data_IF_154043594009
#
_entry.id   IF_154043594009
#
_cell.length_a   1.000
_cell.length_b   1.000
_cell.length_c   1.000
_cell.angle_alpha   90.00
_cell.angle_beta   90.00
_cell.angle_gamma   90.00
#
_symmetry.space_group_name_H-M   'P 1'
#
loop_
_entity.id
_entity.type
_entity.pdbx_description
1 polymer ?
#
# COMPACT_ATOMS: atom_id res chain seq x y z
N UNK A 1 16.42 14.33 -5.75
CA UNK A 1 15.87 13.17 -6.73
C UNK A 1 14.50 12.24 -5.95
N UNK A 2 13.23 12.27 -6.16
CA UNK A 2 12.07 11.98 -5.29
C UNK A 2 12.38 10.90 -4.59
N UNK A 3 11.97 10.84 -3.42
CA UNK A 3 12.29 9.22 -3.02
C UNK A 3 10.81 9.22 -2.18
N UNK A 4 10.36 7.65 -2.48
CA UNK A 4 9.50 7.15 -1.96
C UNK A 4 9.37 6.35 -0.82
N UNK A 5 8.91 6.45 0.19
CA UNK A 5 9.05 5.34 1.25
C UNK A 5 7.26 4.36 1.17
N UNK A 6 7.33 3.56 1.04
CA UNK A 6 6.30 2.27 0.95
C UNK A 6 6.21 1.95 2.32
N UNK A 7 5.12 1.46 3.34
CA UNK A 7 4.83 1.35 4.42
C UNK A 7 4.37 0.12 4.54
N UNK A 8 4.52 -1.28 4.93
CA UNK A 8 3.93 -2.40 4.93
C UNK A 8 2.41 -1.89 5.15
N UNK A 9 1.61 -3.36 5.26
CA UNK A 9 0.16 -3.22 5.65
C UNK A 9 -0.55 -3.25 7.16
N UNK A 10 -1.13 -2.25 7.70
CA UNK A 10 -1.46 -1.72 8.68
C UNK A 10 -2.61 -2.71 8.96
N UNK A 11 -1.96 -3.30 10.23
CA UNK A 11 -3.32 -4.21 10.32
C UNK A 11 -3.83 -3.90 11.40
N UNK A 12 -3.96 -3.23 12.37
CA UNK A 12 -4.08 -2.38 13.41
C UNK A 12 -4.09 -0.78 13.84
N UNK A 13 -4.72 -0.31 14.97
CA UNK A 13 -4.90 1.14 15.36
C UNK A 13 -3.09 1.21 15.93
N UNK A 14 -2.45 2.24 15.07
CA UNK A 14 -1.13 2.87 16.10
C UNK A 14 -1.37 3.78 17.04
N UNK A 15 -0.70 4.01 17.92
CA UNK A 15 -0.68 4.97 18.55
C UNK A 15 0.32 6.04 18.22
N UNK A 16 -0.46 7.29 18.10
CA UNK A 16 0.28 8.82 17.17
C UNK A 16 1.82 8.88 17.37
N UNK A 17 2.15 8.91 18.97
CA UNK A 17 3.68 8.55 19.23
C UNK A 17 4.38 7.55 18.45
N UNK A 18 4.16 6.30 18.26
CA UNK A 18 4.74 5.22 17.61
C UNK A 18 4.83 5.87 16.30
N UNK A 19 3.90 6.05 15.69
CA UNK A 19 3.61 6.87 13.89
C UNK A 19 4.59 7.52 13.51
N UNK A 20 4.90 8.89 14.58
CA UNK A 20 5.26 9.63 14.49
C UNK A 20 6.48 9.59 14.16
N UNK A 21 7.20 8.50 15.31
CA UNK A 21 8.39 7.90 15.38
C UNK A 21 8.93 6.92 14.31
N UNK A 22 8.13 6.14 13.44
CA UNK A 22 8.31 5.56 12.26
C UNK A 22 8.20 6.62 11.35
N UNK A 23 7.63 7.86 11.09
CA UNK A 23 8.11 8.52 9.86
C UNK A 23 8.91 9.36 9.96
N UNK A 24 10.05 9.88 11.29
CA UNK A 24 10.60 10.59 11.24
C UNK A 24 11.87 9.77 11.17
N UNK A 25 11.91 8.16 11.47
CA UNK A 25 13.18 7.66 11.25
C UNK A 25 12.87 7.19 9.87
N UNK A 26 11.99 7.04 9.26
CA UNK A 26 11.89 6.64 7.72
C UNK A 26 12.77 8.21 6.68
N UNK A 27 11.70 9.37 7.56
CA UNK A 27 12.47 10.90 6.81
C UNK A 27 13.54 10.68 7.17
N UNK A 28 14.28 10.46 8.45
CA UNK A 28 15.94 10.57 8.08
C UNK A 28 16.77 9.58 7.45
N UNK A 29 16.18 8.70 6.87
CA UNK A 29 17.44 7.80 6.28
C UNK A 29 16.91 7.92 4.74
N UNK A 30 15.41 8.56 4.12
CA UNK A 30 15.15 9.29 3.13
C UNK A 30 15.90 10.44 2.62
N UNK A 31 15.79 10.91 3.27
CA UNK A 31 15.76 13.01 3.48
C UNK A 31 14.37 13.61 3.46
N UNK A 32 14.34 14.80 4.39
CA UNK A 32 12.75 15.40 4.58
C UNK A 32 11.82 15.39 3.46
N UNK A 33 12.15 15.47 1.71
CA UNK A 33 11.69 15.07 0.58
C UNK A 33 10.78 14.36 0.30
N UNK A 34 10.80 12.95 1.61
CA UNK A 34 10.28 11.59 0.86
C UNK A 34 9.02 11.59 1.23
N UNK A 35 7.93 11.64 0.35
CA UNK A 35 6.63 10.93 0.16
C UNK A 35 6.29 9.67 0.83
N UNK A 36 5.69 9.67 1.92
CA UNK A 36 5.29 8.24 2.69
C UNK A 36 3.75 7.61 2.55
N UNK A 37 4.23 6.71 1.80
CA UNK A 37 2.74 5.92 1.54
C UNK A 37 2.40 4.70 2.21
N UNK A 38 1.24 4.47 3.00
CA UNK A 38 1.06 2.84 3.50
C UNK A 38 -0.20 2.19 2.98
N UNK A 39 -0.29 1.19 2.80
CA UNK A 39 -1.48 0.55 3.16
C UNK A 39 -2.13 0.39 4.33
N UNK A 40 -3.24 0.60 4.37
CA UNK A 40 -4.86 0.18 5.64
C UNK A 40 -5.45 -0.58 5.69
N UNK A 41 -5.21 -1.21 4.82
CA UNK A 41 -6.28 -2.33 4.28
C UNK A 41 -7.02 -3.35 5.57
N UNK A 42 -5.74 -3.49 6.53
CA UNK A 42 -6.23 -4.30 8.03
C UNK A 42 -7.23 -3.09 9.25
N UNK A 43 -6.35 -2.08 8.94
CA UNK A 43 -6.68 -1.24 10.04
C UNK A 43 -8.30 -0.60 9.66
N UNK A 44 -8.33 -0.03 8.57
CA UNK A 44 -9.78 0.37 8.09
C UNK A 44 -10.60 -0.81 7.81
N UNK A 45 -10.07 -2.32 8.03
CA UNK A 45 -11.38 -3.08 7.98
C UNK A 45 -11.70 -3.15 9.22
N UNK A 46 -10.85 -2.74 10.59
CA UNK A 46 -11.10 -2.97 11.89
C UNK A 46 -10.83 -2.02 12.94
N UNK A 47 -10.70 -1.49 12.23
CA UNK A 47 -10.70 0.46 13.71
C UNK A 47 -12.33 0.79 14.02
N UNK A 48 -12.96 1.02 15.43
CA UNK A 48 -13.59 1.16 15.78
C UNK A 48 -13.62 2.87 15.51
N UNK A 49 -13.16 3.56 15.24
CA UNK A 49 -13.10 4.58 15.05
C UNK A 49 -12.01 5.50 14.07
N UNK A 50 -12.42 4.58 12.87
CA UNK A 50 -12.05 4.78 11.43
C UNK A 50 -11.43 6.52 11.47
N UNK A 51 -12.12 7.54 11.93
CA UNK A 51 -12.15 8.90 11.25
C UNK A 51 -10.62 9.16 12.14
N UNK A 52 -10.94 9.00 13.13
CA UNK A 52 -9.63 9.61 14.12
C UNK A 52 -8.08 8.88 14.06
N UNK A 53 -8.45 7.76 13.16
CA UNK A 53 -7.00 6.78 12.69
C UNK A 53 -6.56 7.50 11.66
N UNK A 54 -7.53 7.99 10.62
CA UNK A 54 -6.92 8.53 9.85
C UNK A 54 -6.24 9.53 10.01
N UNK A 55 -7.35 10.61 10.87
CA UNK A 55 -6.08 11.98 11.11
C UNK A 55 -4.92 11.63 11.96
N UNK A 56 -5.11 10.41 13.07
CA UNK A 56 -3.69 10.24 12.79
C UNK A 56 -2.69 9.88 12.17
N UNK A 57 -2.59 8.94 11.30
CA UNK A 57 -2.11 8.72 10.15
C UNK A 57 -1.55 10.19 9.55
N UNK A 58 -2.45 10.81 8.86
CA UNK A 58 -1.94 12.03 8.11
C UNK A 58 -1.11 13.41 9.31
N UNK A 59 -1.37 13.13 10.47
CA UNK A 59 -1.35 14.26 11.14
C UNK A 59 0.29 13.70 11.82
N UNK A 60 0.81 12.20 11.67
CA UNK A 60 2.02 11.44 12.07
C UNK A 60 2.79 12.05 10.46
N UNK A 61 2.27 12.36 9.36
CA UNK A 61 3.48 12.86 7.73
C UNK A 61 3.53 11.83 7.14
N UNK A 62 2.35 10.93 7.32
CA UNK A 62 1.86 9.96 6.00
C UNK A 62 1.00 11.26 4.92
N UNK A 63 2.09 11.29 3.71
CA UNK A 63 1.28 11.45 2.64
C UNK A 63 0.19 11.05 1.77
N UNK A 64 -0.28 9.68 1.79
CA UNK A 64 -0.94 9.31 1.05
C UNK A 64 -0.98 7.57 1.47
N UNK A 65 -2.64 7.04 1.81
CA UNK A 65 -2.99 6.00 2.16
C UNK A 65 -3.69 5.39 0.84
N UNK A 66 -3.33 3.75 0.63
CA UNK A 66 -3.88 2.62 0.23
C UNK A 66 -5.03 2.07 0.70
N UNK A 67 -6.83 1.95 0.83
CA UNK A 67 -7.45 1.20 1.28
C UNK A 67 -7.46 -0.03 0.57
N UNK A 68 -7.28 -1.25 1.60
CA UNK A 68 -7.31 -2.67 1.02
C UNK A 68 -8.70 -3.35 0.60
N UNK A 69 -8.73 -4.23 -0.16
CA UNK A 69 -9.83 -4.81 0.04
C UNK A 69 -11.00 -5.00 0.67
N UNK A 70 -10.60 -5.06 2.17
CA UNK A 70 -11.32 -5.44 3.26
C UNK A 70 -11.70 -3.75 3.58
N UNK A 71 -11.06 -3.26 3.51
CA UNK A 71 -11.36 -1.90 4.28
C UNK A 71 -12.63 -1.84 3.22
N UNK A 72 -12.86 -1.33 1.83
CA UNK A 72 -13.83 -0.72 1.09
C UNK A 72 -15.09 -1.49 1.29
N UNK A 73 -15.23 -2.99 1.66
CA UNK A 73 -16.22 -3.95 1.91
C UNK A 73 -17.08 -2.95 3.09
N UNK A 74 -16.49 -2.13 3.94
CA UNK A 74 -17.05 -0.96 5.04
C UNK A 74 -17.42 -0.23 4.48
N UNK A 75 -19.02 0.23 5.03
CA UNK A 75 -19.28 1.38 4.51
C UNK A 75 -18.86 3.01 5.08
N UNK A 76 -18.29 3.01 6.72
CA UNK A 76 -17.34 3.94 6.57
C UNK A 76 -15.53 4.57 6.67
N UNK A 77 -15.16 3.35 5.67
CA UNK A 77 -14.38 3.40 4.90
C UNK A 77 -14.58 3.90 3.40
N UNK A 78 -16.02 3.93 2.77
CA UNK A 78 -16.17 4.24 1.82
C UNK A 78 -16.82 5.74 1.56
N UNK A 79 -17.56 5.64 2.75
CA UNK A 79 -17.43 6.91 3.21
C UNK A 79 -16.56 7.84 3.23
N UNK A 80 -15.53 7.61 3.87
CA UNK A 80 -14.08 8.12 3.97
C UNK A 80 -13.76 8.42 2.84
N UNK A 81 -13.32 7.58 1.59
CA UNK A 81 -12.90 7.74 0.59
C UNK A 81 -13.86 8.43 -0.14
N UNK A 82 -14.85 8.88 -0.32
CA UNK A 82 -15.82 9.49 -1.17
C UNK A 82 -16.03 10.70 -0.58
N UNK A 83 -15.40 11.24 0.73
CA UNK A 83 -15.38 12.34 0.68
C UNK A 83 -14.42 13.10 0.66
N UNK A 84 -13.31 12.80 -0.06
CA UNK A 84 -12.23 13.25 -0.60
C UNK A 84 -11.46 14.11 -0.04
N UNK A 85 -11.76 14.24 1.68
CA UNK A 85 -11.07 14.86 2.69
C UNK A 85 -9.47 14.31 2.81
N UNK A 86 -8.77 13.52 1.79
CA UNK A 86 -7.69 13.07 2.70
C UNK A 86 -7.30 12.30 1.33
N UNK A 87 -5.82 12.72 1.12
CA UNK A 87 -5.17 11.56 -0.35
C UNK A 87 -5.45 10.14 0.09
N UNK A 88 -6.08 9.78 -0.25
CA UNK A 88 -6.31 8.36 -0.61
C UNK A 88 -6.57 7.24 -1.82
N UNK A 89 -6.05 6.84 -1.97
CA UNK A 89 -6.34 5.83 -3.37
C UNK A 89 -6.39 4.58 -3.48
N UNK A 90 -8.18 4.44 -3.63
CA UNK A 90 -8.82 2.91 -3.64
C UNK A 90 -8.44 2.41 -5.01
N UNK A 91 -8.34 0.82 -4.79
CA UNK A 91 -8.19 -0.12 -6.50
C UNK A 91 -8.96 0.61 -7.32
N UNK A 92 -8.46 0.95 -8.00
CA UNK A 92 -8.67 1.63 -9.65
C UNK A 92 -10.04 0.26 -10.61
N UNK A 93 -9.41 -1.30 -10.45
CA UNK A 93 -10.45 -2.00 -10.84
C UNK A 93 -11.84 -2.19 -9.50
N UNK A 94 -12.28 -1.18 -9.30
CA UNK A 94 -13.14 -1.26 -8.55
C UNK A 94 -14.34 -1.04 -9.39
N UNK A 95 -15.49 -1.32 -9.57
CA UNK A 95 -16.64 -0.28 -10.50
C UNK A 95 -16.29 1.27 -10.50
N UNK A 96 -17.06 1.78 -11.45
CA UNK A 96 -16.42 3.26 -11.58
C UNK A 96 -17.59 3.79 -10.94
N UNK A 97 -18.51 3.27 -10.49
CA UNK A 97 -19.42 3.72 -9.16
C UNK A 97 -19.29 4.09 -8.38
N UNK A 98 -18.14 3.20 -7.58
CA UNK A 98 -17.15 2.77 -6.69
C UNK A 98 -16.92 4.91 -6.26
N UNK A 99 -17.23 4.63 -4.79
CA UNK A 99 -16.38 6.47 -4.22
C UNK A 99 -15.11 6.69 -4.23
N UNK A 100 -14.64 7.68 -5.00
CA UNK A 100 -12.90 8.24 -4.89
C UNK A 100 -12.54 7.87 -5.88
N UNK A 101 -10.91 7.73 -5.91
CA UNK A 101 -10.73 7.71 -7.20
C UNK A 101 -9.27 6.77 -6.82
N UNK A 102 -9.21 5.60 -8.29
CA UNK A 102 -8.18 5.06 -8.20
C UNK A 102 -6.75 5.09 -8.60
N UNK A 103 -6.78 6.27 -9.32
CA UNK A 103 -4.95 6.87 -9.63
C UNK A 103 -5.20 8.62 -8.97
N UNK A 104 -4.14 8.85 -8.33
CA UNK A 104 -3.45 10.03 -8.07
C UNK A 104 -2.45 10.67 -8.58
N UNK A 105 -2.59 11.68 -9.51
CA UNK A 105 -0.86 12.79 -10.01
C UNK A 105 -0.51 13.69 -8.68
N UNK A 106 0.69 13.12 -7.99
CA UNK A 106 1.23 13.67 -7.31
C UNK A 106 2.11 14.83 -7.96
N UNK A 107 1.64 16.28 -8.17
CA UNK A 107 2.47 17.34 -8.08
C UNK A 107 2.99 18.05 -7.73
N UNK A 108 3.44 17.97 -6.08
CA UNK A 108 4.34 18.38 -5.42
C UNK A 108 6.17 17.71 -5.27
N UNK A 109 6.22 16.92 -6.08
CA UNK A 109 7.84 16.17 -6.30
C UNK A 109 8.11 17.07 -7.45
N UNK A 110 9.66 17.05 -7.27
CA UNK A 110 10.61 17.69 -8.55
C UNK A 110 10.02 17.37 -9.86
N UNK A 111 9.22 16.07 -9.83
CA UNK A 111 8.42 15.26 -11.26
C UNK A 111 7.15 14.87 -11.20
N UNK A 112 6.06 15.56 -11.60
CA UNK A 112 4.98 14.43 -11.08
C UNK A 112 5.09 13.14 -11.47
N UNK A 113 4.21 12.33 -10.63
CA UNK A 113 3.82 10.88 -10.66
C UNK A 113 2.55 10.41 -10.44
N UNK A 114 2.21 9.67 -10.76
CA UNK A 114 1.04 9.01 -10.95
C UNK A 114 1.14 7.91 -9.66
N UNK A 115 0.57 7.78 -9.07
CA UNK A 115 -0.26 6.91 -7.74
C UNK A 115 -1.16 6.04 -8.45
N UNK A 116 -1.25 4.42 -8.20
CA UNK A 116 -2.40 3.79 -8.93
C UNK A 116 -2.31 2.76 -7.62
N UNK A 117 -3.53 2.28 -7.39
CA UNK A 117 -3.70 1.33 -6.60
C UNK A 117 -4.43 0.41 -7.68
N UNK A 118 -4.73 -1.38 -7.47
CA UNK A 118 -5.23 -2.07 -8.05
C UNK A 118 -5.83 -3.42 -7.15
N UNK A 119 -6.23 -4.15 -6.65
CA UNK A 119 -6.56 -5.35 -6.31
C UNK A 119 -6.33 -6.55 -7.37
N UNK A 120 -5.25 -7.91 -7.07
CA UNK A 120 -5.61 -8.97 -7.67
C UNK A 120 -6.03 -10.03 -7.83
N UNK A 121 -7.65 -9.78 -7.63
CA UNK A 121 -8.37 -10.60 -7.65
C UNK A 121 -8.67 -11.67 -6.77
N UNK A 122 -7.09 -12.26 -6.05
CA UNK A 122 -7.64 -13.26 -5.37
C UNK A 122 -8.54 -13.01 -3.95
N UNK A 123 -8.94 -11.48 -3.76
CA UNK A 123 -9.66 -11.33 -2.35
C UNK A 123 -11.61 -12.46 -2.67
N UNK A 124 -12.14 -11.78 -1.86
CA UNK A 124 -13.48 -11.59 -1.69
C UNK A 124 -14.49 -10.83 -2.64
N UNK A 125 -14.23 -9.95 -2.99
CA UNK A 125 -14.72 -8.48 -3.81
C UNK A 125 -14.34 -8.91 -5.29
N UNK A 126 -15.75 -8.97 -5.99
CA UNK A 126 -15.52 -9.04 -7.77
C UNK A 126 -14.77 -7.73 -8.12
N UNK A 127 -13.40 -7.86 -8.94
CA UNK A 127 -13.24 -7.13 -9.55
C UNK A 127 -13.07 -7.13 -11.25
N UNK A 128 -12.84 -5.84 -11.82
CA UNK A 128 -12.26 -6.25 -13.17
C UNK A 128 -10.81 -6.50 -12.72
N UNK A 129 -10.37 -7.47 -14.33
CA UNK A 129 -8.76 -8.12 -13.79
C UNK A 129 -7.99 -6.93 -14.05
N UNK A 130 -6.52 -6.46 -13.52
CA UNK A 130 -5.74 -5.54 -13.42
C UNK A 130 -5.76 -5.03 -14.45
N UNK A 131 -5.20 -6.06 -14.95
CA UNK A 131 -4.85 -5.88 -17.02
C UNK A 131 -5.48 -5.11 -17.54
N UNK A 132 -6.63 -5.46 -17.22
CA UNK A 132 -7.71 -4.76 -18.26
C UNK A 132 -7.54 -3.00 -17.71
N UNK A 133 -8.29 -2.49 -16.54
CA UNK A 133 -7.54 -1.58 -16.25
C UNK A 133 -6.80 -0.37 -16.26
N UNK A 134 -5.65 -1.46 -16.35
CA UNK A 134 -4.19 -1.00 -16.59
C UNK A 134 -3.88 -0.40 -17.71
N UNK A 135 -4.00 -1.61 -18.63
CA UNK A 135 -4.52 -0.70 -20.08
C UNK A 135 -5.36 -0.21 -20.39
N UNK A 136 -6.48 0.46 -19.71
CA UNK A 136 -7.45 1.84 -19.92
C UNK A 136 -6.41 2.87 -19.14
N UNK A 137 -6.10 2.67 -18.35
CA UNK A 137 -4.97 4.18 -17.67
C UNK A 137 -4.24 4.16 -18.56
N UNK A 138 -3.17 3.33 -19.33
CA UNK A 138 -2.38 3.88 -20.01
C UNK A 138 -2.42 4.34 -21.36
N UNK A 139 -3.66 3.74 -21.84
CA UNK A 139 -3.58 4.05 -22.75
C UNK A 139 -4.08 5.77 -22.79
N UNK A 140 -4.94 6.05 -22.01
CA UNK A 140 -5.58 7.25 -21.61
C UNK A 140 -4.06 8.48 -20.84
N UNK A 141 -3.19 7.08 -20.58
CA UNK A 141 -2.26 8.30 -20.08
C UNK A 141 -1.15 9.16 -21.61
N UNK A 142 -1.37 10.50 -21.46
CA UNK A 142 -0.94 11.08 -22.61
C UNK A 142 0.52 11.92 -22.03
N UNK A 143 0.87 11.70 -21.01
CA UNK A 143 2.26 11.90 -20.25
C UNK A 143 3.35 11.53 -20.12
N UNK A 144 4.67 12.00 -19.41
CA UNK A 144 5.61 10.39 -19.60
C UNK A 144 6.23 10.30 -18.09
N UNK A 145 5.20 10.90 -17.15
CA UNK A 145 5.56 10.68 -15.58
C UNK A 145 5.79 9.59 -15.20
N UNK A 146 6.42 8.70 -14.36
CA UNK A 146 6.20 7.06 -13.28
C UNK A 146 5.43 7.50 -13.18
N UNK A 147 4.84 5.82 -12.74
CA UNK A 147 4.11 5.12 -12.32
C UNK A 147 4.22 4.13 -10.85
N UNK A 148 3.93 4.81 -9.78
CA UNK A 148 3.38 3.87 -8.22
C UNK A 148 2.42 3.22 -8.72
N UNK A 149 2.59 1.45 -8.16
CA UNK A 149 1.77 0.96 -8.54
C UNK A 149 1.04 -0.18 -7.62
N UNK A 150 0.41 0.24 -6.70
CA UNK A 150 -0.01 -0.74 -5.62
C UNK A 150 -0.73 -1.80 -5.95
N UNK A 151 -0.71 -3.10 -6.15
CA UNK A 151 -0.95 -4.31 -6.35
C UNK A 151 -1.63 -4.93 -4.93
N UNK A 152 -2.62 -5.01 -4.50
CA UNK A 152 -2.85 -5.62 -2.97
C UNK A 152 -3.74 -6.94 -3.20
N UNK A 153 -3.19 -8.07 -2.42
CA UNK A 153 -3.72 -9.39 -2.83
C UNK A 153 -2.22 -10.66 -2.24
N UNK A 154 -2.98 -11.57 -2.48
CA UNK A 154 -2.30 -13.17 -2.22
C UNK A 154 -1.97 -13.88 -3.38
N UNK A 155 -2.32 -13.24 -4.70
CA UNK A 155 -1.63 -14.34 -5.71
C UNK A 155 -0.36 -13.51 -6.09
N UNK A 156 0.66 -13.96 -5.38
CA UNK A 156 2.51 -14.11 -6.39
C UNK A 156 2.44 -14.01 -7.51
N UNK A 157 2.14 -14.79 -8.14
CA UNK A 157 2.36 -15.42 -9.48
C UNK A 157 1.72 -14.02 -10.18
N UNK A 158 0.15 -14.01 -10.30
CA UNK A 158 -0.39 -12.78 -10.85
C UNK A 158 0.38 -11.13 -10.85
N UNK A 159 1.08 -10.97 -9.77
CA UNK A 159 1.27 -9.95 -9.28
C UNK A 159 2.79 -9.79 -10.17
N UNK A 160 3.90 -10.77 -10.29
CA UNK A 160 4.91 -10.91 -11.29
C UNK A 160 4.14 -10.87 -12.42
N UNK A 161 3.37 -11.37 -13.09
CA UNK A 161 2.82 -11.45 -14.33
C UNK A 161 2.14 -10.51 -14.58
N UNK A 162 1.52 -9.44 -13.99
CA UNK A 162 1.48 -8.17 -14.42
C UNK A 162 2.88 -7.25 -14.55
N UNK A 163 3.90 -7.46 -13.79
CA UNK A 163 5.03 -6.50 -13.87
C UNK A 163 5.80 -7.30 -14.86
N UNK A 164 5.79 -8.43 -15.53
CA UNK A 164 6.36 -8.95 -16.13
C UNK A 164 5.70 -8.26 -17.58
N UNK A 165 4.10 -8.63 -17.58
CA UNK A 165 3.58 -7.89 -18.90
C UNK A 165 3.90 -6.22 -19.30
N UNK A 166 3.95 -5.71 -18.50
CA UNK A 166 4.70 -3.61 -18.36
C UNK A 166 5.98 -4.05 -18.77
N UNK A 167 6.65 -5.00 -18.65
CA UNK A 167 8.61 -4.37 -18.62
C UNK A 167 8.52 -4.36 -20.09
N UNK A 168 9.08 -3.36 -20.54
CA UNK A 168 10.13 -2.29 -21.85
C UNK A 168 8.26 -1.76 -22.89
N UNK A 169 7.35 -1.74 -21.59
CA UNK A 169 6.22 -1.18 -22.16
C UNK A 169 6.43 0.36 -22.64
N UNK A 170 7.72 1.05 -22.54
CA UNK A 170 7.87 2.47 -22.78
C UNK A 170 7.69 3.16 -21.16
N UNK A 171 6.52 2.56 -20.46
CA UNK A 171 5.99 3.36 -18.65
C UNK A 171 7.36 2.86 -18.07
N UNK A 172 7.25 4.23 -16.98
CA UNK A 172 8.30 3.85 -16.06
C UNK A 172 7.75 3.46 -14.51
N UNK A 173 7.41 2.20 -14.56
CA UNK A 173 6.70 2.32 -13.55
C UNK A 173 7.38 1.11 -12.68
N UNK A 174 6.64 1.45 -10.93
CA UNK A 174 7.56 0.98 -9.68
C UNK A 174 6.23 -0.03 -9.13
N UNK A 175 6.35 -0.82 -8.48
CA UNK A 175 5.69 -2.02 -8.06
C UNK A 175 6.05 -2.21 -7.04
N UNK A 176 4.92 -1.27 -6.02
CA UNK A 176 4.80 -2.05 -4.87
C UNK A 176 3.55 -3.33 -4.62
N UNK A 177 3.98 -4.25 -4.49
CA UNK A 177 2.81 -5.30 -4.06
C UNK A 177 2.49 -5.36 -2.70
N UNK A 178 1.43 -5.84 -1.98
CA UNK A 178 0.74 -5.85 -0.23
C UNK A 178 -0.07 -6.83 -0.92
N UNK A 179 -0.78 -7.34 0.76
CA UNK A 179 -1.75 -8.56 1.03
C UNK A 179 -1.50 -9.73 1.26
N UNK A 180 0.26 -10.48 0.85
CA UNK A 180 0.32 -11.66 0.53
C UNK A 180 1.08 -11.81 2.61
N UNK A 181 1.40 -10.78 3.14
CA UNK A 181 1.97 -10.70 4.39
C UNK A 181 3.01 -10.36 4.99
N UNK A 182 4.04 -11.69 4.46
CA UNK A 182 5.96 -11.00 5.01
C UNK A 182 6.41 -10.22 4.03
N UNK A 183 6.93 -9.22 4.38
CA UNK A 183 8.27 -8.52 3.31
C UNK A 183 8.85 -9.64 2.42
N UNK A 184 8.74 -9.18 1.10
CA UNK A 184 9.68 -9.95 0.21
C UNK A 184 11.07 -9.90 0.11
N UNK A 185 12.39 -10.87 -0.22
CA UNK A 185 13.61 -10.48 0.06
C UNK A 185 13.95 -10.40 -1.74
N UNK A 186 12.87 -10.71 -2.71
CA UNK A 186 13.02 -10.62 -3.76
C UNK A 186 13.00 -9.29 -4.74
N UNK A 187 12.85 -8.46 -4.04
CA UNK A 187 13.20 -6.93 -4.80
C UNK A 187 14.03 -6.86 -5.71
N UNK A 188 13.34 -5.90 -6.69
CA UNK A 188 14.90 -5.63 -8.24
C UNK A 188 14.26 -4.90 -8.39
N UNK A 189 15.26 -4.27 -9.00
CA UNK A 189 15.70 -3.24 -10.21
C UNK A 189 15.43 -4.10 -11.33
N UNK A 190 15.15 -3.84 -12.53
CA UNK A 190 14.98 -4.49 -13.77
C UNK A 190 15.94 -3.40 -14.91
N UNK A 191 16.36 -4.11 -15.83
CA UNK A 191 17.27 -3.69 -16.96
C UNK A 191 16.16 -2.25 -17.28
N UNK A 192 15.13 -2.55 -17.38
CA UNK A 192 14.40 -0.92 -18.19
C UNK A 192 14.29 0.12 -16.91
N UNK A 193 14.66 0.10 -15.70
CA UNK A 193 14.86 0.68 -14.77
C UNK A 193 13.54 0.82 -13.75
N UNK A 194 12.63 0.24 -14.10
CA UNK A 194 11.15 -0.27 -13.72
C UNK A 194 12.08 -0.84 -12.13
N UNK A 195 11.03 -0.84 -10.98
CA UNK A 195 11.30 -1.88 -10.02
C UNK A 195 9.91 -2.43 -9.41
N UNK A 196 10.55 -3.87 -8.80
CA UNK A 196 9.15 -4.73 -8.33
C UNK A 196 9.76 -5.10 -7.03
N UNK A 197 8.51 -4.87 -6.38
CA UNK A 197 8.58 -5.56 -4.81
C UNK A 197 7.65 -6.62 -5.04
N UNK A 198 7.73 -8.14 -4.78
CA UNK A 198 6.62 -8.91 -4.58
C UNK A 198 5.58 -9.10 -3.23
N UNK A 199 6.03 -8.11 -2.16
CA UNK A 199 5.44 -7.84 -1.16
C UNK A 199 6.28 -6.73 0.30
N UNK A 200 5.87 -5.64 0.19
CA UNK A 200 5.61 -4.45 0.98
C UNK A 200 5.85 -5.04 2.33
N UNK A 201 5.39 -6.31 3.41
CA UNK A 201 4.97 -6.49 4.34
C UNK A 201 4.04 -6.42 5.18
N UNK A 202 3.91 -6.24 6.33
CA UNK A 202 3.13 -5.41 7.52
C UNK A 202 3.46 -4.73 8.76
N UNK A 203 2.65 -3.70 9.12
CA UNK A 203 2.44 -2.80 9.83
C UNK A 203 1.67 -3.23 11.35
N UNK A 204 2.10 -3.96 12.32
CA UNK A 204 1.79 -5.23 13.23
C UNK A 204 2.40 -5.36 14.69
N UNK A 205 2.01 -5.99 15.88
CA UNK A 205 2.66 -6.37 16.51
C UNK A 205 3.31 -7.56 16.63
N UNK A 206 4.40 -7.94 16.40
CA UNK A 206 5.66 -8.74 16.66
C UNK A 206 4.94 -10.17 16.76
N UNK A 207 3.94 -10.49 17.84
CA UNK A 207 3.36 -11.67 18.71
C UNK A 207 2.18 -12.07 17.73
N UNK A 208 1.74 -11.11 16.66
CA UNK A 208 0.60 -11.31 15.77
C UNK A 208 0.96 -12.25 14.50
N UNK A 209 -0.96 -12.96 14.29
CA UNK A 209 -0.32 -13.44 12.81
C UNK A 209 -1.57 -13.24 11.85
N UNK A 210 -0.90 -12.28 11.02
CA UNK A 210 -1.64 -11.25 9.78
C UNK A 210 -2.51 -10.21 10.77
N UNK A 211 -1.80 -9.65 11.78
CA UNK A 211 -2.35 -8.89 13.18
C UNK A 211 -2.73 -8.98 13.90
N UNK A 212 -3.40 -10.07 14.01
CA UNK A 212 -4.07 -10.92 15.23
C UNK A 212 -3.74 -11.65 15.65
N UNK A 213 -4.02 -11.68 17.51
CA UNK A 213 -4.02 -12.55 18.39
C UNK A 213 -3.33 -13.93 17.78
N UNK A 214 -2.56 -14.70 18.05
CA UNK A 214 -2.76 -16.44 17.27
C UNK A 214 -3.93 -16.89 17.52
N UNK A 215 -4.84 -16.72 18.90
CA UNK A 215 -5.48 -17.38 19.28
C UNK A 215 -7.10 -17.11 18.74
N UNK A 216 -7.18 -15.56 17.80
CA UNK A 216 -8.50 -15.39 18.03
C UNK A 216 -8.18 -15.60 16.18
N UNK A 217 -6.44 -15.92 15.43
CA UNK A 217 -6.68 -16.06 13.91
C UNK A 217 -7.15 -17.86 13.93
N UNK A 218 -6.25 -18.29 15.01
CA UNK A 218 -7.62 -20.05 15.09
C UNK A 218 -8.53 -19.96 15.26
N UNK A 219 -9.05 -19.50 16.11
CA UNK A 219 -10.36 -19.77 15.81
C UNK A 219 -11.46 -19.18 14.59
N UNK A 220 -10.53 -18.11 14.38
CA UNK A 220 -10.85 -17.44 13.07
C UNK A 220 -11.16 -18.42 11.67
N UNK A 221 -9.98 -18.93 11.45
CA UNK A 221 -9.19 -19.33 10.21
C UNK A 221 -9.49 -21.10 9.93
N UNK A 222 -9.07 -21.39 11.57
CA UNK A 222 -8.77 -23.49 11.38
C UNK A 222 -10.69 -23.62 12.05
N UNK A 223 -10.64 -23.04 12.91
CA UNK A 223 -12.35 -23.85 13.89
C UNK A 223 -13.62 -22.93 13.59
N UNK A 224 -13.40 -21.89 12.68
CA UNK A 224 -14.27 -21.15 11.64
C UNK A 224 -15.18 -20.57 12.84
N UNK A 225 -15.18 -20.53 13.93
CA UNK A 225 -15.67 -19.77 15.03
C UNK A 225 -15.63 -17.75 14.60
N UNK A 226 -16.84 -17.24 15.19
CA UNK A 226 -17.09 -16.26 14.99
C UNK A 226 -16.49 -15.44 16.50
N UNK A 227 -15.40 -14.92 16.41
CA UNK A 227 -14.86 -14.14 17.76
C UNK A 227 -14.53 -12.82 16.96
N UNK A 228 -14.61 -11.66 18.36
CA UNK A 228 -14.16 -10.34 18.01
C UNK A 228 -12.51 -10.28 17.18
N UNK A 229 -12.09 -9.59 16.60
CA UNK A 229 -10.99 -9.31 15.98
C UNK A 229 -10.34 -8.54 17.58
N UNK A 230 -8.80 -9.65 17.91
CA UNK A 230 -8.14 -8.45 18.80
C UNK A 230 -6.51 -8.44 18.54
N UNK A 231 -5.95 -7.66 18.15
CA UNK A 231 -4.81 -7.24 17.77
C UNK A 231 -3.87 -8.29 18.27
N UNK A 232 -2.35 -8.80 17.92
CA UNK A 232 -1.60 -9.39 18.74
C UNK A 232 -0.63 -8.78 19.47
N UNK A 233 0.22 -9.27 20.48
CA UNK A 233 0.96 -8.72 21.47
C UNK A 233 2.58 -8.24 21.01
N UNK A 234 2.83 -7.73 22.00
CA UNK A 234 4.35 -7.42 21.78
C UNK A 234 4.71 -6.05 21.30
N UNK A 235 6.07 -6.08 20.82
CA UNK A 235 6.30 -4.63 20.09
C UNK A 235 6.05 -4.95 18.75
N UNK A 236 5.64 -3.39 18.41
CA UNK A 236 5.06 -2.74 17.36
C UNK A 236 6.15 -2.89 16.23
N UNK A 237 5.46 -3.64 15.38
CA UNK A 237 6.66 -3.23 13.87
C UNK A 237 6.89 -3.03 12.54
N UNK A 238 6.98 -2.08 11.61
CA UNK A 238 6.42 -1.89 10.46
C UNK A 238 7.47 -2.33 9.31
N UNK A 239 7.64 -3.21 8.27
CA UNK A 239 7.99 -3.45 7.52
C UNK A 239 8.10 -1.61 6.41
N UNK A 240 8.93 -1.56 5.73
CA UNK A 240 9.01 -0.17 4.88
C UNK A 240 10.25 -1.00 3.69
N UNK A 241 9.81 -0.14 2.71
CA UNK A 241 11.00 0.06 1.59
C UNK A 241 10.80 1.72 1.12
N UNK A 242 11.79 2.04 1.34
CA UNK A 242 11.93 3.34 0.34
C UNK A 242 13.28 3.15 -1.20
N UNK A 243 12.68 3.89 -2.09
CA UNK A 243 12.65 3.72 -3.45
C UNK A 243 13.15 5.30 -4.06
N UNK A 244 14.42 5.13 -4.72
CA UNK A 244 14.81 6.67 -4.87
C UNK A 244 14.69 6.17 -6.56
N UNK A 245 14.32 7.46 -7.36
CA UNK A 245 14.31 7.56 -8.70
C UNK A 245 14.86 8.67 -9.17
N UNK A 246 15.72 8.84 -10.41
CA UNK A 246 16.09 9.29 -11.11
C UNK A 246 15.15 10.27 -11.45
N UNK A 247 16.13 11.27 -12.31
CA UNK A 247 15.10 12.44 -13.23
C UNK A 247 13.92 11.89 -13.89
N UNK A 248 14.50 10.79 -14.86
CA UNK A 248 13.83 10.13 -15.53
C UNK A 248 12.62 9.49 -15.06
N UNK A 249 12.49 9.22 -13.59
CA UNK A 249 12.05 8.73 -12.80
C UNK A 249 12.07 6.95 -12.54
N UNK A 250 13.14 6.52 -13.47
CA UNK A 250 13.79 5.31 -13.30
C UNK A 250 14.36 4.85 -11.75
N UNK A 251 14.21 3.83 -11.58
CA UNK A 251 14.59 2.65 -10.29
C UNK A 251 15.82 3.27 -10.26
N UNK A 252 16.83 3.79 -9.35
CA UNK A 252 18.19 3.77 -9.03
C UNK A 252 18.69 2.90 -7.92
N UNK A 253 17.66 3.28 -6.36
CA UNK A 253 18.06 2.32 -5.59
C UNK A 253 16.88 2.09 -4.81
N UNK A 254 16.71 1.10 -4.11
CA UNK A 254 16.29 0.34 -2.94
C UNK A 254 16.79 0.18 -1.81
N UNK A 255 15.95 0.50 -0.51
CA UNK A 255 16.24 -0.19 0.65
C UNK A 255 15.05 -0.69 1.25
N UNK A 256 15.09 -2.02 1.86
CA UNK A 256 14.16 -2.56 2.39
C UNK A 256 14.36 -3.15 3.84
N UNK A 257 13.44 -2.51 4.85
CA UNK A 257 13.79 -2.91 6.28
C UNK A 257 12.72 -3.07 6.99
N UNK A 258 12.80 -3.20 8.98
CA UNK A 258 11.74 -3.23 9.56
C UNK A 258 12.26 -2.33 10.56
N UNK A 259 10.92 -1.11 11.10
CA UNK A 259 11.18 -0.61 12.46
C UNK A 259 10.38 -1.13 13.15
N UNK A 260 10.99 -1.55 14.36
CA UNK A 260 10.64 -1.85 15.74
C UNK A 260 10.52 -0.87 16.85
N UNK A 261 9.52 -1.14 17.85
CA UNK A 261 9.42 -0.37 19.24
C UNK A 261 9.52 -1.35 20.61
#
# INVERSE_FOLDING_TARGET
MPVFAFLGVFQHEVASQQLRKLVDAVRALAGNGCIVMCNTGGLFANAARLDSQVEVLFESGIDLVFPGEQAIARGAARSLVGSGRWPVVRPLNLPATSPGQGALLLDNCSKPVWVVSVLDGSGRIPVEPAHVVLEDFFGNKSDSFPVLINVHGNDFDYKRALAWKYENSGHQISWFCSGGGAMSSACEIRSDGSFFQPEAGNAACRGSIAGLAPDIWWKRKIERVPVLSQPGWGAWRCDFTLLWLDTDGKAQKFMSDTFEF
#
